data_IF_336743569230
#
_entry.id   IF_336743569230
#
_cell.length_a   1.000
_cell.length_b   1.000
_cell.length_c   1.000
_cell.angle_alpha   90.00
_cell.angle_beta   90.00
_cell.angle_gamma   90.00
#
_symmetry.space_group_name_H-M   'P 1'
#
loop_
_entity.id
_entity.type
_entity.pdbx_description
1 polymer ?
#
# COMPACT_ATOMS: atom_id res chain seq x y z
N UNK A 1 -15.05 -69.89 34.53
CA UNK A 1 -14.49 -70.23 35.67
C UNK A 1 -13.42 -68.94 34.96
N UNK A 2 -13.32 -67.90 35.98
CA UNK A 2 -11.99 -67.06 36.48
C UNK A 2 -10.84 -66.58 34.82
N UNK A 3 -11.19 -65.25 34.76
CA UNK A 3 -10.50 -64.30 35.69
C UNK A 3 -10.78 -62.62 34.91
N UNK A 4 -11.21 -61.59 36.08
CA UNK A 4 -10.98 -60.33 36.10
C UNK A 4 -9.96 -59.68 35.63
N UNK A 5 -10.28 -58.38 35.56
CA UNK A 5 -9.12 -56.99 35.44
C UNK A 5 -7.51 -57.04 35.20
N UNK A 6 -7.11 -55.97 34.43
CA UNK A 6 -6.43 -54.68 35.02
C UNK A 6 -6.43 -53.87 33.80
N UNK A 7 -6.99 -52.65 34.32
CA UNK A 7 -6.38 -51.08 33.91
C UNK A 7 -5.16 -51.11 32.93
N UNK A 8 -5.57 -50.43 31.39
CA UNK A 8 -4.10 -49.24 31.50
C UNK A 8 -3.79 -48.93 30.38
N UNK A 9 -4.09 -47.35 30.22
CA UNK A 9 -3.28 -46.03 29.44
C UNK A 9 -4.05 -46.62 27.94
N UNK A 10 -5.08 -45.77 27.18
CA UNK A 10 -5.18 -45.58 26.02
C UNK A 10 -5.87 -43.67 25.88
N UNK A 11 -5.40 -42.66 26.92
CA UNK A 11 -5.67 -41.76 26.48
C UNK A 11 -4.51 -40.84 26.36
N UNK A 12 -4.50 -41.00 24.67
CA UNK A 12 -3.39 -40.81 24.17
C UNK A 12 -3.96 -39.65 22.65
N UNK A 13 -3.72 -38.69 22.48
CA UNK A 13 -4.43 -37.79 21.08
C UNK A 13 -5.95 -37.00 21.20
N UNK A 14 -5.43 -37.01 22.15
CA UNK A 14 -6.44 -35.37 22.01
C UNK A 14 -5.51 -34.65 20.74
N UNK A 15 -5.83 -34.74 19.67
CA UNK A 15 -5.17 -34.30 18.48
C UNK A 15 -5.34 -32.48 18.23
N UNK A 16 -4.03 -31.94 19.47
CA UNK A 16 -3.72 -30.44 19.49
C UNK A 16 -3.87 -30.12 17.94
N UNK A 17 -4.87 -29.82 17.38
CA UNK A 17 -4.96 -28.73 16.33
C UNK A 17 -4.60 -27.51 16.93
N UNK A 18 -3.16 -27.14 17.06
CA UNK A 18 -2.70 -26.22 16.86
C UNK A 18 -2.80 -25.54 15.49
N UNK A 19 -3.78 -25.07 15.02
CA UNK A 19 -4.18 -24.53 13.74
C UNK A 19 -3.16 -23.54 14.02
N UNK A 20 -2.00 -23.27 12.87
CA UNK A 20 -0.97 -22.06 12.92
C UNK A 20 -2.19 -20.74 12.80
N UNK A 21 -1.97 -20.16 13.84
CA UNK A 21 -2.37 -19.16 13.75
C UNK A 21 -2.09 -18.31 12.63
N UNK A 22 -2.48 -18.12 11.97
CA UNK A 22 -1.62 -17.09 10.37
C UNK A 22 -1.68 -16.09 10.99
N UNK A 23 -0.47 -15.48 11.76
CA UNK A 23 0.01 -14.20 12.43
C UNK A 23 -0.59 -12.90 11.07
N UNK A 24 -2.11 -12.70 11.15
CA UNK A 24 -1.96 -11.28 10.46
C UNK A 24 -1.48 -10.21 10.87
N UNK A 25 -1.14 -9.94 9.47
CA UNK A 25 -0.96 -8.40 9.04
C UNK A 25 -1.05 -7.67 10.11
N UNK A 26 -0.11 -6.40 10.55
CA UNK A 26 -0.55 -6.01 11.68
C UNK A 26 -1.59 -5.25 11.66
N UNK A 27 -2.84 -5.00 12.07
CA UNK A 27 -3.81 -4.06 11.47
C UNK A 27 -3.67 -2.46 12.61
N UNK A 28 -3.65 -1.71 11.46
CA UNK A 28 -3.03 -0.23 11.75
C UNK A 28 -4.66 0.38 11.97
N UNK A 29 -5.91 0.19 11.61
CA UNK A 29 -7.00 1.02 12.17
C UNK A 29 -6.93 1.04 13.68
N UNK A 30 -7.27 2.08 13.75
CA UNK A 30 -7.61 2.35 15.39
C UNK A 30 -8.39 3.25 15.48
N UNK A 31 -8.66 3.92 16.61
CA UNK A 31 -10.04 4.68 17.22
C UNK A 31 -9.90 6.17 16.39
N UNK A 32 -10.93 6.65 15.57
CA UNK A 32 -10.52 8.15 14.95
C UNK A 32 -10.16 9.24 15.92
N UNK A 33 -10.54 9.40 17.18
CA UNK A 33 -10.16 10.08 17.63
C UNK A 33 -8.62 9.90 18.27
N UNK A 34 -7.98 9.03 18.28
CA UNK A 34 -6.85 8.94 18.56
C UNK A 34 -5.62 9.03 17.46
N UNK A 35 -6.53 10.08 15.95
CA UNK A 35 -5.65 10.73 15.47
C UNK A 35 -5.60 12.06 15.91
N UNK A 36 -4.27 12.66 16.06
CA UNK A 36 -4.09 14.19 16.11
C UNK A 36 -4.96 15.35 15.45
N UNK A 37 -5.14 16.09 15.86
CA UNK A 37 -6.40 16.97 15.09
C UNK A 37 -5.50 17.48 13.77
N UNK A 38 -6.31 17.63 12.93
CA UNK A 38 -6.03 17.95 11.42
C UNK A 38 -5.34 16.79 10.83
N UNK A 39 -5.52 15.60 11.29
CA UNK A 39 -4.91 14.73 10.52
C UNK A 39 -5.18 13.74 9.94
N UNK A 40 -5.11 13.46 8.38
CA UNK A 40 -6.08 12.67 7.43
C UNK A 40 -6.03 11.41 7.52
N UNK A 41 -7.55 11.31 7.74
CA UNK A 41 -7.75 9.88 8.15
C UNK A 41 -9.19 9.28 7.71
N UNK A 42 -9.20 8.15 6.93
CA UNK A 42 -10.34 7.36 6.54
C UNK A 42 -10.73 6.41 7.52
N UNK A 43 -12.04 6.77 7.43
CA UNK A 43 -13.43 6.01 8.62
C UNK A 43 -13.86 4.83 8.16
N UNK A 44 -13.78 3.88 8.55
CA UNK A 44 -14.07 2.19 8.10
C UNK A 44 -15.52 2.16 8.09
N UNK A 45 -15.86 1.74 7.16
CA UNK A 45 -17.43 1.59 6.81
C UNK A 45 -18.13 0.67 8.00
N UNK A 46 -17.90 -0.31 8.39
CA UNK A 46 -18.67 -1.14 9.36
C UNK A 46 -18.36 -0.35 10.86
N UNK A 47 -17.38 -0.59 11.17
CA UNK A 47 -16.88 -0.02 12.55
C UNK A 47 -16.86 1.22 12.79
N UNK A 48 -17.81 1.80 12.57
CA UNK A 48 -17.57 3.49 12.86
C UNK A 48 -16.66 4.04 13.83
N UNK A 49 -16.26 5.19 14.00
CA UNK A 49 -15.24 5.05 14.62
C UNK A 49 -14.21 4.98 14.82
N UNK A 50 -13.61 3.88 13.82
CA UNK A 50 -12.16 3.49 13.77
C UNK A 50 -11.83 3.90 12.38
N UNK A 51 -10.68 4.11 12.17
CA UNK A 51 -9.83 4.63 10.90
C UNK A 51 -8.68 4.21 10.68
N UNK A 52 -8.07 3.99 9.58
CA UNK A 52 -7.05 4.25 9.37
C UNK A 52 -6.48 5.39 8.78
N UNK A 53 -4.74 5.52 8.80
CA UNK A 53 -4.49 6.75 8.34
C UNK A 53 -4.17 6.81 6.60
N UNK A 54 -4.16 8.07 6.42
CA UNK A 54 -4.27 7.92 4.66
C UNK A 54 -2.68 7.42 3.92
N UNK A 55 -2.27 6.84 4.61
CA UNK A 55 -0.52 6.33 4.35
C UNK A 55 -1.02 4.65 4.40
N UNK A 56 -2.27 4.12 5.08
CA UNK A 56 -2.84 2.86 5.08
C UNK A 56 -4.00 2.76 4.34
N UNK A 57 -4.47 3.96 3.33
CA UNK A 57 -5.55 4.10 2.59
C UNK A 57 -5.58 3.68 1.20
N UNK A 58 -5.34 2.86 0.46
CA UNK A 58 -5.45 2.29 -0.81
C UNK A 58 -4.61 1.94 -0.77
N UNK A 59 -3.88 1.19 0.38
CA UNK A 59 -2.10 0.94 -0.03
C UNK A 59 -1.86 -0.73 -0.55
N UNK A 60 -2.81 -0.94 -0.85
CA UNK A 60 -2.84 -2.72 -1.22
C UNK A 60 -2.72 -3.45 -0.25
N UNK A 61 -2.82 -3.38 1.43
CA UNK A 61 -2.77 -4.02 2.81
C UNK A 61 -4.28 -3.97 3.33
N UNK A 62 -4.87 -4.63 3.56
CA UNK A 62 -6.66 -4.92 4.13
C UNK A 62 -6.20 -4.50 5.90
N UNK A 63 -6.73 -3.12 5.87
CA UNK A 63 -6.39 -2.33 7.43
C UNK A 63 -7.54 -2.29 8.16
N UNK A 64 -8.36 -2.34 7.45
CA UNK A 64 -9.67 -2.16 8.13
C UNK A 64 -10.05 -3.80 8.43
N UNK A 65 -10.92 -3.84 9.22
CA UNK A 65 -11.74 -5.32 9.41
C UNK A 65 -12.72 -5.74 8.18
N UNK A 66 -13.43 -4.67 7.87
CA UNK A 66 -14.28 -4.88 6.62
C UNK A 66 -13.35 -4.63 5.00
N UNK A 67 -12.17 -4.92 4.82
CA UNK A 67 -11.71 -4.21 3.82
C UNK A 67 -12.13 -2.85 2.55
N UNK A 68 -12.58 -1.42 3.59
CA UNK A 68 -13.27 -0.64 3.64
C UNK A 68 -12.47 0.52 2.60
N UNK A 69 -11.07 -0.02 3.18
CA UNK A 69 -10.06 0.52 3.36
C UNK A 69 -9.51 0.56 1.67
N UNK A 70 -9.63 -0.81 1.30
CA UNK A 70 -9.23 -1.40 0.19
C UNK A 70 -10.28 -1.69 -1.08
N UNK A 71 -11.59 -0.62 -0.97
CA UNK A 71 -12.68 -0.49 -1.15
C UNK A 71 -12.35 -0.23 -3.01
N UNK A 72 -12.19 -1.11 -4.26
CA UNK A 72 -12.09 -0.59 -5.32
C UNK A 72 -12.83 0.50 -5.89
N UNK A 73 -13.92 0.98 -5.55
CA UNK A 73 -14.61 1.92 -5.89
C UNK A 73 -14.11 3.33 -5.17
N UNK A 74 -13.45 3.37 -4.03
CA UNK A 74 -13.67 4.00 -2.63
C UNK A 74 -11.73 4.40 -3.57
N UNK A 75 -11.56 3.67 -3.94
CA UNK A 75 -9.69 4.00 -4.02
C UNK A 75 -9.60 4.30 -5.40
N UNK A 76 -10.48 4.21 -6.33
CA UNK A 76 -10.60 5.10 -8.09
C UNK A 76 -10.98 6.28 -7.62
N UNK A 77 -11.77 6.90 -7.14
CA UNK A 77 -12.67 8.23 -6.92
C UNK A 77 -11.29 9.01 -5.92
N UNK A 78 -10.26 8.20 -5.44
CA UNK A 78 -9.12 9.20 -4.05
C UNK A 78 -8.08 8.94 -5.26
N UNK A 79 -7.79 8.19 -5.56
CA UNK A 79 -6.89 8.03 -6.79
C UNK A 79 -6.77 8.83 -7.41
N UNK A 80 -8.05 8.87 -8.46
CA UNK A 80 -8.28 9.89 -9.60
C UNK A 80 -8.40 11.34 -8.88
N UNK A 81 -8.74 11.35 -7.54
CA UNK A 81 -8.83 13.02 -7.27
C UNK A 81 -7.29 13.67 -6.83
N UNK A 82 -6.45 12.61 -6.61
CA UNK A 82 -4.79 12.75 -6.40
C UNK A 82 -4.18 13.04 -7.80
N UNK A 83 -4.70 12.39 -8.52
CA UNK A 83 -3.88 12.39 -9.82
C UNK A 83 -3.96 13.53 -10.50
N UNK A 84 -5.87 13.73 -10.30
CA UNK A 84 -5.94 15.29 -11.07
C UNK A 84 -5.56 16.45 -10.13
N UNK A 85 -5.35 16.14 -9.14
CA UNK A 85 -5.61 17.73 -8.05
C UNK A 85 -4.18 17.70 -7.55
N UNK A 86 -3.19 16.50 -7.61
CA UNK A 86 -1.90 16.64 -6.62
C UNK A 86 -1.13 16.93 -7.46
N UNK A 87 -0.98 16.96 -8.77
CA UNK A 87 0.07 17.82 -9.54
C UNK A 87 -0.65 19.49 -10.33
N UNK A 88 -2.01 19.63 -9.96
CA UNK A 88 -1.96 21.10 -9.98
C UNK A 88 -0.96 22.20 -9.43
N UNK A 89 -0.52 22.51 -10.01
CA UNK A 89 0.43 24.33 -9.68
C UNK A 89 2.17 23.19 -9.58
N UNK A 90 2.26 22.65 -9.74
CA UNK A 90 3.63 21.86 -9.93
C UNK A 90 3.97 22.18 -11.50
N UNK A 91 5.12 22.61 -11.24
CA UNK A 91 6.07 22.99 -12.14
C UNK A 91 7.63 23.22 -11.78
N UNK A 92 8.29 23.07 -13.08
CA UNK A 92 9.65 22.98 -12.74
C UNK A 92 9.93 24.10 -14.00
N UNK A 93 10.81 25.13 -13.61
CA UNK A 93 10.75 26.39 -14.87
C UNK A 93 9.52 26.63 -15.68
N UNK A 94 8.73 26.87 -14.56
CA UNK A 94 7.31 26.83 -15.61
C UNK A 94 7.06 25.66 -16.29
N UNK A 95 7.75 24.72 -16.32
CA UNK A 95 6.99 23.33 -17.28
C UNK A 95 6.39 22.74 -16.77
N UNK A 96 5.04 22.56 -16.95
CA UNK A 96 4.25 21.42 -15.82
C UNK A 96 5.18 20.01 -15.71
N UNK A 97 4.77 19.81 -14.97
CA UNK A 97 5.04 18.41 -14.23
C UNK A 97 4.27 17.12 -14.67
N UNK A 98 4.92 16.06 -15.61
CA UNK A 98 4.37 14.83 -16.20
C UNK A 98 4.06 14.23 -15.81
N UNK A 99 2.88 13.60 -14.75
CA UNK A 99 2.00 12.12 -14.37
C UNK A 99 2.58 11.21 -15.15
N UNK A 100 3.06 9.84 -14.57
CA UNK A 100 2.83 8.75 -14.61
C UNK A 100 1.89 7.93 -13.60
N UNK A 101 0.70 6.95 -14.40
CA UNK A 101 -0.27 5.85 -13.55
C UNK A 101 0.41 4.92 -13.22
N UNK A 102 0.77 4.82 -11.87
CA UNK A 102 0.54 3.14 -11.20
C UNK A 102 -0.41 1.82 -11.50
N UNK A 103 -0.41 1.25 -11.59
CA UNK A 103 -1.39 -0.25 -11.87
C UNK A 103 -2.59 -0.10 -11.22
N UNK A 104 -2.46 0.26 -9.56
CA UNK A 104 -3.28 0.54 -8.61
C UNK A 104 -3.73 2.01 -8.59
N UNK A 105 -3.69 2.29 -9.60
CA UNK A 105 -4.48 3.68 -9.99
C UNK A 105 -3.73 4.99 -9.48
N UNK A 106 -2.86 5.20 -8.37
CA UNK A 106 -2.38 6.41 -8.16
C UNK A 106 -1.28 6.46 -9.36
N UNK A 107 -1.01 8.10 -8.98
CA UNK A 107 -0.01 8.36 -9.92
C UNK A 107 1.43 9.00 -9.23
N UNK A 108 2.33 8.84 -9.59
CA UNK A 108 3.55 9.43 -9.15
C UNK A 108 4.02 10.53 -10.80
N UNK A 109 5.37 11.32 -10.21
CA UNK A 109 6.43 12.07 -10.98
C UNK A 109 6.44 11.40 -12.01
N UNK A 110 6.20 11.47 -13.41
CA UNK A 110 6.96 10.56 -14.43
C UNK A 110 8.10 10.03 -14.68
N UNK A 111 9.42 11.22 -14.42
CA UNK A 111 10.24 10.82 -14.21
C UNK A 111 10.74 9.65 -12.73
N UNK A 112 10.08 9.47 -11.79
CA UNK A 112 10.00 8.22 -10.95
C UNK A 112 10.16 7.43 -11.41
N UNK A 113 9.73 6.77 -12.43
CA UNK A 113 9.21 5.58 -13.38
C UNK A 113 10.68 4.99 -13.63
N UNK A 114 10.81 3.72 -13.09
CA UNK A 114 11.68 3.15 -13.80
C UNK A 114 13.35 3.52 -12.81
N UNK A 115 13.28 4.81 -11.55
CA UNK A 115 14.42 5.20 -11.46
C UNK A 115 15.25 4.26 -10.35
N UNK A 116 14.57 3.35 -10.09
CA UNK A 116 15.06 2.48 -8.88
C UNK A 116 15.02 2.35 -7.52
N UNK A 117 13.81 3.46 -7.31
CA UNK A 117 13.26 3.72 -5.91
C UNK A 117 11.47 3.03 -6.27
N UNK A 118 10.85 2.56 -5.10
CA UNK A 118 9.66 2.02 -5.47
C UNK A 118 8.70 3.42 -4.84
N UNK A 119 8.42 4.14 -5.50
CA UNK A 119 8.08 5.63 -5.52
C UNK A 119 5.94 4.74 -5.82
N UNK A 120 5.45 3.71 -6.57
CA UNK A 120 4.24 3.21 -6.45
C UNK A 120 4.04 2.40 -5.37
N UNK A 121 3.01 2.58 -4.53
CA UNK A 121 2.40 1.23 -3.06
C UNK A 121 2.42 -0.21 -3.94
N UNK A 122 2.17 -0.40 -5.23
CA UNK A 122 2.33 -1.33 -5.71
C UNK A 122 3.51 -1.71 -6.55
N UNK A 123 4.32 -0.77 -6.31
CA UNK A 123 5.83 -0.98 -6.83
C UNK A 123 5.97 -1.42 -8.61
N UNK A 124 4.55 -0.98 -9.26
CA UNK A 124 4.55 -1.12 -10.74
C UNK A 124 5.55 -0.40 -11.77
N UNK A 125 6.02 0.59 -11.03
CA UNK A 125 6.91 1.53 -11.61
C UNK A 125 8.44 1.16 -11.49
N UNK A 126 8.79 -0.06 -11.14
CA UNK A 126 9.87 -0.96 -11.19
C UNK A 126 9.81 -2.31 -11.58
N UNK A 127 8.63 -2.31 -12.41
CA UNK A 127 8.63 -3.80 -13.04
C UNK A 127 9.70 -3.73 -13.71
N UNK A 128 10.42 -5.17 -13.59
CA UNK A 128 12.20 -5.24 -14.51
C UNK A 128 11.67 -5.39 -15.62
N UNK A 129 10.18 -5.80 -16.42
CA UNK A 129 9.95 -6.17 -17.63
C UNK A 129 9.66 -4.98 -18.42
N UNK A 130 8.89 -4.52 -17.50
CA UNK A 130 8.90 -2.64 -18.28
C UNK A 130 9.89 -2.02 -18.38
N UNK A 131 10.87 -2.08 -17.35
CA UNK A 131 11.71 -0.62 -17.02
C UNK A 131 12.84 -1.43 -17.85
N UNK A 132 12.64 -2.79 -18.78
CA UNK A 132 13.67 -3.39 -19.81
C UNK A 132 14.03 -2.71 -20.73
N UNK A 133 12.62 -1.83 -21.50
CA UNK A 133 12.35 -1.53 -22.49
C UNK A 133 13.25 0.13 -23.08
N UNK A 134 14.09 0.17 -24.13
CA UNK A 134 14.93 1.00 -24.19
C UNK A 134 14.05 2.18 -24.67
N UNK A 135 13.26 2.16 -25.33
CA UNK A 135 12.88 3.53 -25.37
C UNK A 135 12.04 3.92 -24.44
N UNK A 136 11.34 3.60 -24.05
CA UNK A 136 11.04 3.68 -22.76
C UNK A 136 12.29 4.42 -21.78
N UNK A 137 13.49 3.91 -21.03
CA UNK A 137 14.46 4.68 -20.92
C UNK A 137 15.22 5.98 -21.47
N UNK A 138 14.47 6.15 -22.90
CA UNK A 138 15.49 7.23 -23.62
C UNK A 138 14.43 8.32 -23.15
N UNK A 139 12.80 8.20 -23.10
CA UNK A 139 11.79 8.89 -22.63
C UNK A 139 11.94 9.47 -21.12
N UNK A 140 11.89 8.67 -20.46
CA UNK A 140 12.25 8.90 -18.94
C UNK A 140 13.63 9.30 -18.98
N UNK A 141 15.09 9.42 -19.50
CA UNK A 141 15.86 10.55 -19.49
C UNK A 141 15.68 11.72 -19.85
N UNK A 142 14.72 12.15 -20.89
CA UNK A 142 14.60 13.36 -21.40
C UNK A 142 13.13 14.05 -20.32
N UNK A 143 12.18 13.55 -19.46
CA UNK A 143 12.65 13.88 -18.30
C UNK A 143 12.62 13.88 -17.07
N UNK A 144 13.57 13.25 -17.43
CA UNK A 144 15.11 13.16 -15.62
C UNK A 144 15.01 14.59 -14.96
N UNK A 145 15.14 15.69 -15.33
CA UNK A 145 15.07 16.99 -14.97
C UNK A 145 13.97 17.34 -14.24
N UNK A 146 12.88 16.75 -14.67
CA UNK A 146 11.31 17.14 -13.71
C UNK A 146 11.42 16.30 -12.15
N UNK A 147 12.46 15.16 -12.08
CA UNK A 147 12.47 14.56 -10.71
C UNK A 147 13.28 15.59 -10.10
N UNK A 148 13.18 16.13 -8.77
CA UNK A 148 13.88 17.37 -7.70
C UNK A 148 14.93 16.21 -7.41
N UNK A 149 15.73 16.09 -7.88
CA UNK A 149 16.81 15.50 -7.73
C UNK A 149 17.32 16.53 -6.65
N UNK A 150 17.66 16.70 -5.40
CA UNK A 150 18.16 17.35 -4.28
C UNK A 150 19.66 17.75 -5.35
N UNK A 151 19.24 19.21 -5.67
CA UNK A 151 20.56 19.96 -5.51
C UNK A 151 20.69 20.35 -4.20
N UNK A 152 21.03 19.58 -3.72
CA UNK A 152 22.47 19.83 -2.25
C UNK A 152 23.81 20.05 -3.11
N UNK A 153 24.22 21.59 -3.14
CA UNK A 153 25.39 21.96 -3.16
C UNK A 153 26.90 21.00 -3.61
N UNK A 154 26.75 21.36 -5.31
CA UNK A 154 28.22 21.23 -5.40
C UNK A 154 28.67 22.77 -6.07
N UNK A 155 28.81 23.64 -5.66
CA UNK A 155 29.43 25.03 -5.95
C UNK A 155 29.57 25.89 -4.33
#
# INVERSE_FOLDING_TARGET
MKKTSLLGLLVGLLCLSVGSAKKGSPKFYRKCSNFRQGENKFECKTNKGMCVSKVYFCDSTVDCLDNSDEDPVVCEKEHKEYCDTGFEGKYINSTPLEKWQCDDKMCIEKCRRCDGDEDCPDGSDEDPERCADKTLKAELKAVDYQCQRRVHSEL
#
